data_IF_350763100050
#
_entry.id   IF_350763100050
#
_cell.length_a   1.000
_cell.length_b   1.000
_cell.length_c   1.000
_cell.angle_alpha   90.00
_cell.angle_beta   90.00
_cell.angle_gamma   90.00
#
_symmetry.space_group_name_H-M   'P 1'
#
loop_
_entity.id
_entity.type
_entity.pdbx_description
1 polymer ?
#
# COMPACT_ATOMS: atom_id res chain seq x y z
N UNK A 1 -7.41 0.69 15.28
CA UNK A 1 -7.38 1.01 13.48
C UNK A 1 -5.74 0.63 13.71
N UNK A 2 -5.38 -0.50 12.60
CA UNK A 2 -4.21 -0.82 12.30
C UNK A 2 -3.71 0.74 11.66
N UNK A 3 -2.20 0.72 11.86
CA UNK A 3 -1.78 2.28 10.54
C UNK A 3 -1.53 1.71 8.89
N UNK A 4 -1.78 0.51 8.73
CA UNK A 4 -2.41 -0.27 7.23
C UNK A 4 -3.65 0.20 6.88
N UNK A 5 -4.83 0.34 7.55
CA UNK A 5 -5.93 0.45 7.48
C UNK A 5 -5.91 1.64 7.00
N UNK A 6 -5.57 2.91 7.84
CA UNK A 6 -5.56 4.23 7.33
C UNK A 6 -4.91 4.76 6.58
N UNK A 7 -3.74 3.99 6.05
CA UNK A 7 -3.34 4.07 4.76
C UNK A 7 -4.07 3.68 3.50
N UNK A 8 -4.84 2.18 3.27
CA UNK A 8 -5.12 1.63 2.48
C UNK A 8 -6.76 2.56 2.47
N UNK A 9 -7.24 3.11 2.96
CA UNK A 9 -8.67 4.08 3.61
C UNK A 9 -8.34 5.40 2.60
N UNK A 10 -7.28 5.48 2.96
CA UNK A 10 -6.48 7.37 2.26
C UNK A 10 -6.64 6.81 0.96
N UNK A 11 -6.19 5.73 0.47
CA UNK A 11 -5.83 5.54 -0.89
C UNK A 11 -7.17 5.12 -1.66
N UNK A 12 -8.18 4.42 -0.93
CA UNK A 12 -9.68 4.25 -1.46
C UNK A 12 -9.77 5.79 -2.05
N UNK A 13 -10.04 6.66 -0.98
CA UNK A 13 -10.67 7.61 -0.85
C UNK A 13 -10.07 8.75 -2.10
N UNK A 14 -9.06 9.05 -2.12
CA UNK A 14 -7.74 9.78 -3.13
C UNK A 14 -7.78 9.58 -4.17
N UNK A 15 -8.18 8.26 -4.42
CA UNK A 15 -7.67 7.63 -5.94
C UNK A 15 -9.14 6.79 -6.33
N UNK A 16 -10.11 5.86 -5.32
CA UNK A 16 -11.19 5.35 -6.31
C UNK A 16 -12.50 6.17 -5.99
N UNK A 17 -12.12 7.30 -5.19
CA UNK A 17 -13.70 7.77 -4.19
C UNK A 17 -14.43 7.44 -3.81
N UNK A 18 -14.00 6.23 -3.05
CA UNK A 18 -14.65 5.57 -1.82
C UNK A 18 -14.28 5.83 -0.63
N UNK A 19 -15.27 6.54 0.13
CA UNK A 19 -15.32 6.82 1.46
C UNK A 19 -14.67 5.99 2.29
N UNK A 20 -15.53 5.38 2.55
CA UNK A 20 -15.13 3.66 3.18
C UNK A 20 -15.20 2.56 2.68
N UNK A 21 -14.50 1.89 3.13
CA UNK A 21 -14.16 0.47 3.17
C UNK A 21 -14.89 -0.70 3.78
N UNK A 22 -15.98 -0.22 4.56
CA UNK A 22 -16.93 -0.87 5.53
C UNK A 22 -17.57 -1.62 4.63
N UNK A 23 -17.88 -2.96 4.78
CA UNK A 23 -19.39 -3.57 4.18
C UNK A 23 -20.46 -2.90 4.47
N UNK A 24 -21.41 -2.48 3.69
CA UNK A 24 -22.65 -1.59 4.15
C UNK A 24 -24.12 -2.71 3.64
N UNK A 25 -23.89 -3.95 2.89
CA UNK A 25 -24.59 -5.08 2.49
C UNK A 25 -25.65 -4.11 1.68
N UNK A 26 -25.23 -3.35 0.83
CA UNK A 26 -26.31 -2.49 0.10
C UNK A 26 -25.48 -2.40 -0.95
N UNK A 27 -25.73 -2.84 -2.66
CA UNK A 27 -25.40 -3.30 -3.56
C UNK A 27 -24.61 -1.99 -4.45
N UNK A 28 -25.34 -0.48 -4.40
CA UNK A 28 -25.21 0.58 -4.64
C UNK A 28 -24.16 1.58 -3.99
N UNK A 29 -23.41 0.70 -2.85
CA UNK A 29 -22.70 1.21 -1.48
C UNK A 29 -21.40 0.40 -1.25
N UNK A 30 -21.46 -0.82 -2.27
CA UNK A 30 -20.54 -1.82 -2.18
C UNK A 30 -19.89 -2.41 -3.30
N UNK A 31 -20.40 -2.05 -4.62
CA UNK A 31 -20.09 -2.15 -5.55
C UNK A 31 -20.33 -0.62 -6.74
N UNK A 32 -18.72 -0.90 -6.54
CA UNK A 32 -18.57 0.36 -7.71
C UNK A 32 -17.91 0.32 -9.07
N UNK A 33 -18.19 0.91 -9.73
CA UNK A 33 -18.07 0.95 -11.35
C UNK A 33 -16.56 1.55 -11.48
N UNK A 34 -15.38 1.22 -11.71
CA UNK A 34 -14.16 1.82 -11.75
C UNK A 34 -13.57 1.57 -13.21
N UNK A 35 -12.74 2.75 -13.53
CA UNK A 35 -12.17 2.55 -14.61
C UNK A 35 -10.79 1.95 -13.85
N UNK A 36 -10.19 1.21 -15.07
CA UNK A 36 -8.91 -0.12 -14.96
C UNK A 36 -7.73 0.83 -14.60
N UNK A 37 -7.71 1.95 -14.76
CA UNK A 37 -6.53 2.76 -14.73
C UNK A 37 -6.68 3.49 -13.61
N UNK A 38 -7.68 3.81 -12.70
CA UNK A 38 -8.15 3.96 -11.19
C UNK A 38 -7.44 2.81 -10.48
N UNK A 39 -7.67 1.74 -10.42
CA UNK A 39 -7.60 0.56 -9.71
C UNK A 39 -6.27 0.28 -10.05
N UNK A 40 -5.45 0.77 -11.26
CA UNK A 40 -4.20 0.29 -11.27
C UNK A 40 -3.34 0.89 -10.05
N UNK A 41 -3.78 2.44 -10.49
CA UNK A 41 -3.08 3.47 -9.76
C UNK A 41 -3.08 3.31 -8.25
N UNK A 42 -4.35 2.84 -7.63
CA UNK A 42 -4.32 2.27 -6.20
C UNK A 42 -3.77 1.31 -5.78
N UNK A 43 -3.61 0.36 -6.69
CA UNK A 43 -2.53 -1.02 -6.71
C UNK A 43 -1.23 -0.52 -6.14
N UNK A 44 -0.61 0.19 -7.37
CA UNK A 44 0.79 0.59 -7.40
C UNK A 44 0.88 1.63 -5.75
N UNK A 45 -0.14 2.11 -5.46
CA UNK A 45 -0.36 3.40 -4.02
C UNK A 45 0.28 2.41 -3.29
N UNK A 46 -0.86 1.40 -3.00
CA UNK A 46 -1.03 0.46 -1.62
C UNK A 46 0.31 -0.51 -1.81
N UNK A 47 0.94 -0.64 -2.90
CA UNK A 47 2.22 -1.77 -2.96
C UNK A 47 3.59 -0.89 -2.57
N UNK A 48 3.60 0.50 -2.67
CA UNK A 48 4.37 1.37 -2.77
C UNK A 48 4.36 2.03 -1.26
N UNK A 49 3.09 1.93 -0.76
CA UNK A 49 3.22 2.50 0.68
C UNK A 49 3.55 1.09 1.91
N UNK A 50 3.44 -0.30 1.41
CA UNK A 50 3.32 -1.53 1.83
C UNK A 50 5.51 -1.75 2.11
N UNK A 51 5.99 -1.21 0.74
CA UNK A 51 6.91 -1.33 0.93
C UNK A 51 7.46 0.10 1.84
N UNK A 52 7.13 1.20 1.54
CA UNK A 52 7.89 1.87 2.83
C UNK A 52 7.65 1.31 4.00
N UNK A 53 6.47 0.77 4.39
CA UNK A 53 6.00 0.41 5.76
C UNK A 53 7.25 -0.98 6.25
N UNK A 54 8.16 -1.55 5.40
CA UNK A 54 8.55 -2.71 5.55
C UNK A 54 9.68 -1.90 6.36
N UNK A 55 9.94 -2.84 7.67
CA UNK A 55 11.46 -2.74 8.04
C UNK A 55 12.56 -3.13 7.22
N UNK A 56 13.49 -2.28 7.52
CA UNK A 56 14.99 -2.20 7.00
C UNK A 56 15.42 -3.95 7.43
N UNK A 57 15.74 -4.93 6.56
CA UNK A 57 16.84 -6.24 7.05
C UNK A 57 18.24 -5.44 7.65
N UNK A 58 18.12 -5.72 8.76
CA UNK A 58 19.99 -5.90 9.07
C UNK A 58 20.53 -6.88 8.90
N UNK A 59 21.77 -6.53 8.31
CA UNK A 59 22.22 -7.48 7.78
C UNK A 59 24.15 -7.58 8.32
N UNK A 60 24.75 -8.36 8.34
CA UNK A 60 26.11 -8.27 8.15
C UNK A 60 26.96 -8.06 6.97
N UNK A 61 28.03 -6.77 6.29
CA UNK A 61 28.47 -6.51 5.14
C UNK A 61 29.23 -7.55 4.89
N UNK A 62 29.86 -8.60 3.60
CA UNK A 62 29.82 -9.65 3.76
C UNK A 62 31.26 -9.24 3.09
N UNK A 63 31.54 -8.02 2.66
CA UNK A 63 33.16 -7.44 2.81
C UNK A 63 33.77 -7.22 3.86
N UNK A 64 33.38 -6.59 4.79
CA UNK A 64 33.85 -5.86 6.09
C UNK A 64 32.93 -6.15 7.46
N UNK A 65 32.28 -7.13 7.28
CA UNK A 65 31.65 -7.32 8.39
C UNK A 65 30.66 -5.97 9.18
N UNK A 66 30.40 -5.34 8.92
CA UNK A 66 29.71 -4.06 9.47
C UNK A 66 28.50 -4.09 9.44
N UNK A 67 27.73 -3.62 10.53
CA UNK A 67 26.09 -3.90 10.31
C UNK A 67 25.71 -3.12 9.10
N UNK A 68 24.40 -3.40 8.04
CA UNK A 68 23.87 -2.64 7.15
C UNK A 68 22.57 -3.22 7.09
N UNK A 69 21.84 -1.77 6.55
CA UNK A 69 20.49 -1.98 6.24
C UNK A 69 20.02 -1.88 4.73
N UNK A 70 19.56 -3.04 4.65
CA UNK A 70 18.79 -3.11 3.64
C UNK A 70 17.75 -3.31 2.89
N UNK A 71 17.12 -2.54 2.08
CA UNK A 71 15.66 -2.05 1.84
C UNK A 71 15.15 -2.31 0.18
N UNK A 72 14.14 -2.43 0.45
CA UNK A 72 13.85 -3.12 -1.27
C UNK A 72 13.85 -1.62 -1.84
N UNK A 73 14.09 -1.38 -3.58
CA UNK A 73 14.32 -0.65 -4.10
C UNK A 73 12.73 -0.72 -4.83
N UNK A 74 12.12 0.61 -5.37
CA UNK A 74 11.39 0.64 -6.10
C UNK A 74 11.30 -0.30 -7.14
N UNK A 75 10.42 -0.82 -8.02
CA UNK A 75 9.94 -1.20 -9.57
C UNK A 75 10.25 -0.26 -10.38
N UNK A 76 11.45 -0.38 -11.42
CA UNK A 76 11.53 0.76 -12.38
C UNK A 76 10.33 0.43 -13.86
#
# INVERSE_FOLDING_TARGET
MHAHDETIERIARQTLGIDTLETRHVDRLDIHGLPVWAIRQALERAYEAGRRAAPPTRAACPACGRAIEIRPLPPT
#
